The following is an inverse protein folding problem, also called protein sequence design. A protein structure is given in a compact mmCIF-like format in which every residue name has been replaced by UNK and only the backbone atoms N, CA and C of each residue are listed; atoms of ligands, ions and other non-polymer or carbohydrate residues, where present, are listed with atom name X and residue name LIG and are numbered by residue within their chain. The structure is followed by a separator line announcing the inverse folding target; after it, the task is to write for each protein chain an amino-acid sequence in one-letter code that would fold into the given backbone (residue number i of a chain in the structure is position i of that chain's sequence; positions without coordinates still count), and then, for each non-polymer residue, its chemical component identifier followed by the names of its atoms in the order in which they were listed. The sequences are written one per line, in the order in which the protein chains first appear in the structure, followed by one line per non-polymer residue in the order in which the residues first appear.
data_IF_743327019329
#
_entry.id   IF_743327019329
#
_cell.length_a   1.000
_cell.length_b   1.000
_cell.length_c   1.000
_cell.angle_alpha   90.00
_cell.angle_beta   90.00
_cell.angle_gamma   90.00
#
_symmetry.space_group_name_H-M   'P 1'
#
loop_
_entity.id
_entity.type
_entity.pdbx_description
1 polymer ?
#
# COMPACT_ATOMS: atom_id res chain seq x y z
N UNK A 1 -10.17 -42.71 -35.89
CA UNK A 1 -10.29 -42.83 -34.84
C UNK A 1 -8.49 -42.79 -34.47
N UNK A 2 -8.03 -43.24 -35.04
CA UNK A 2 -6.42 -43.58 -34.39
C UNK A 2 -5.89 -41.84 -34.05
N UNK A 3 -6.09 -40.77 -34.93
CA UNK A 3 -5.37 -39.55 -34.73
C UNK A 3 -6.47 -38.88 -33.72
N UNK A 4 -7.88 -39.10 -33.37
CA UNK A 4 -8.91 -38.26 -32.78
C UNK A 4 -8.07 -38.10 -31.20
N UNK A 5 -7.60 -39.05 -30.48
CA UNK A 5 -7.33 -39.16 -29.05
C UNK A 5 -6.40 -38.20 -29.22
N UNK A 6 -5.09 -38.09 -29.77
CA UNK A 6 -3.86 -37.42 -30.00
C UNK A 6 -4.40 -35.81 -30.49
N UNK A 7 -5.11 -35.80 -31.29
CA UNK A 7 -5.85 -34.37 -31.07
C UNK A 7 -6.12 -33.95 -30.17
N UNK A 8 -7.19 -34.42 -29.67
CA UNK A 8 -8.27 -34.15 -28.65
C UNK A 8 -6.91 -33.59 -27.21
N UNK A 9 -6.21 -34.98 -27.08
CA UNK A 9 -5.01 -34.50 -26.04
C UNK A 9 -4.25 -33.00 -26.31
N UNK A 10 -4.04 -32.85 -27.59
CA UNK A 10 -3.34 -32.07 -28.11
C UNK A 10 -3.96 -30.48 -27.70
N UNK A 11 -5.55 -30.45 -28.32
CA UNK A 11 -6.44 -29.41 -28.23
C UNK A 11 -6.08 -29.17 -26.39
N UNK A 12 -6.80 -29.85 -25.24
CA UNK A 12 -6.50 -29.84 -24.08
C UNK A 12 -5.43 -29.67 -23.43
N UNK A 13 -4.22 -30.10 -23.90
CA UNK A 13 -2.93 -29.63 -23.45
C UNK A 13 -2.46 -28.12 -23.90
N UNK A 14 -2.78 -27.63 -24.53
CA UNK A 14 -2.54 -26.25 -25.16
C UNK A 14 -3.72 -25.44 -24.71
N UNK A 15 -4.91 -25.89 -24.59
CA UNK A 15 -5.97 -25.44 -23.50
C UNK A 15 -5.78 -25.03 -22.40
N UNK A 16 -4.48 -25.69 -21.27
CA UNK A 16 -4.25 -26.23 -19.84
C UNK A 16 -3.23 -25.18 -19.94
N UNK A 17 -2.30 -24.70 -20.85
CA UNK A 17 -1.26 -23.97 -21.31
C UNK A 17 -1.73 -22.39 -20.63
N UNK A 18 -3.14 -21.88 -21.32
CA UNK A 18 -3.49 -20.71 -20.75
C UNK A 18 -3.43 -20.68 -19.42
N UNK A 19 -3.55 -21.67 -18.74
CA UNK A 19 -3.77 -21.87 -16.93
C UNK A 19 -2.66 -21.35 -16.60
N UNK A 20 -1.53 -21.47 -16.99
CA UNK A 20 -0.38 -21.23 -16.72
C UNK A 20 -0.02 -19.43 -16.35
N UNK A 21 -0.87 -18.32 -17.37
CA UNK A 21 -0.91 -17.13 -17.15
C UNK A 21 -1.62 -17.07 -15.69
N UNK A 22 -0.80 -15.77 -14.64
CA UNK A 22 -0.90 -15.55 -13.57
C UNK A 22 -2.91 -15.46 -13.57
N UNK A 23 -3.92 -15.94 -13.09
CA UNK A 23 -5.08 -15.52 -12.78
C UNK A 23 -5.27 -13.81 -12.40
N UNK A 24 -5.80 -13.05 -13.20
CA UNK A 24 -6.76 -11.99 -12.72
C UNK A 24 -7.69 -11.97 -11.54
N UNK A 25 -7.03 -11.97 -10.33
CA UNK A 25 -8.38 -12.42 -9.79
C UNK A 25 -8.66 -10.89 -8.88
N UNK A 26 -10.07 -10.92 -8.69
CA UNK A 26 -10.49 -9.29 -7.94
C UNK A 26 -9.81 -8.81 -7.01
N UNK A 27 -9.03 -9.62 -6.27
CA UNK A 27 -8.17 -9.09 -5.05
C UNK A 27 -6.49 -9.55 -5.04
N UNK A 28 -6.08 -9.77 -6.62
CA UNK A 28 -4.93 -9.69 -6.77
C UNK A 28 -4.41 -8.64 -7.77
N UNK A 29 -3.10 -7.59 -6.57
CA UNK A 29 -2.48 -6.90 -7.57
C UNK A 29 -1.76 -6.74 -8.44
N UNK A 30 -1.44 -8.23 -8.80
CA UNK A 30 -0.41 -8.69 -10.00
C UNK A 30 0.72 -9.42 -9.50
N UNK A 31 1.94 -9.81 -10.63
CA UNK A 31 3.11 -9.79 -10.05
C UNK A 31 4.09 -8.84 -10.45
N UNK A 32 4.85 -8.74 -9.22
CA UNK A 32 6.20 -8.06 -9.46
C UNK A 32 7.40 -8.59 -9.79
N UNK A 33 8.23 -8.27 -10.99
CA UNK A 33 9.36 -8.96 -11.01
C UNK A 33 10.55 -8.49 -10.24
N UNK A 34 10.40 -6.95 -9.59
CA UNK A 34 11.39 -6.65 -8.96
C UNK A 34 10.74 -5.32 -7.69
N UNK A 35 10.08 -5.69 -6.68
CA UNK A 35 9.21 -5.00 -5.76
C UNK A 35 10.43 -4.35 -5.09
N UNK A 36 12.07 -4.65 -4.89
CA UNK A 36 12.84 -4.20 -3.87
C UNK A 36 12.72 -2.08 -3.36
N UNK A 37 12.24 -1.52 -3.93
CA UNK A 37 12.11 -0.25 -3.70
C UNK A 37 10.78 0.07 -3.78
N UNK A 38 9.94 -0.46 -4.07
CA UNK A 38 8.27 0.04 -4.59
C UNK A 38 7.48 0.06 -3.14
N UNK A 39 8.08 -0.97 -2.30
CA UNK A 39 7.13 -1.04 -0.57
C UNK A 39 8.11 -0.46 0.17
N UNK A 40 7.69 0.70 0.56
CA UNK A 40 8.30 1.90 1.78
C UNK A 40 8.56 0.55 2.86
N UNK A 41 10.01 1.35 3.76
CA UNK A 41 9.72 0.48 5.10
C UNK A 41 9.08 1.62 5.84
N UNK A 42 9.60 2.82 5.47
CA UNK A 42 8.89 3.78 6.47
C UNK A 42 7.25 4.03 6.65
N UNK A 43 6.66 5.03 7.40
CA UNK A 43 5.55 5.01 7.31
C UNK A 43 4.86 6.54 6.72
N UNK A 44 4.06 6.29 5.70
CA UNK A 44 3.76 7.27 4.98
C UNK A 44 2.39 7.57 5.48
N UNK A 45 2.11 9.07 5.60
CA UNK A 45 0.58 9.77 6.12
C UNK A 45 0.00 9.32 5.45
N UNK A 46 -1.29 8.70 5.77
CA UNK A 46 -2.41 8.11 5.23
C UNK A 46 -2.45 7.05 4.04
N UNK A 47 -1.31 6.58 4.05
CA UNK A 47 -1.12 5.40 2.92
C UNK A 47 -1.02 3.70 4.15
N UNK A 48 -1.75 2.72 4.09
CA UNK A 48 -1.40 1.33 4.46
C UNK A 48 -0.40 0.47 3.37
N UNK A 49 0.55 0.10 3.51
CA UNK A 49 1.47 -0.78 2.76
C UNK A 49 1.37 -1.84 3.24
N UNK A 50 1.04 -3.17 2.74
CA UNK A 50 0.35 -4.46 3.17
C UNK A 50 1.49 -5.57 2.34
N UNK A 51 2.97 -5.03 2.08
CA UNK A 51 3.73 -5.55 2.00
C UNK A 51 4.48 -6.79 2.55
N UNK A 52 4.30 -8.15 2.47
CA UNK A 52 4.67 -8.93 3.47
C UNK A 52 5.79 -9.47 3.97
N UNK A 53 6.98 -8.94 3.26
CA UNK A 53 8.64 -8.94 3.81
C UNK A 53 8.63 -7.57 4.04
N UNK A 54 7.73 -6.84 4.14
CA UNK A 54 8.07 -5.27 4.96
C UNK A 54 6.90 -4.99 6.69
N UNK A 55 6.15 -6.39 6.73
CA UNK A 55 5.77 -5.95 7.88
C UNK A 55 5.94 -6.64 8.59
N UNK A 56 6.38 -6.33 10.52
CA UNK A 56 6.81 -7.06 11.87
C UNK A 56 6.18 -6.78 12.79
N UNK A 57 4.71 -7.33 12.14
CA UNK A 57 3.23 -6.96 13.22
C UNK A 57 3.40 -7.73 14.88
N UNK A 58 4.28 -9.09 14.32
CA UNK A 58 4.24 -10.01 15.11
C UNK A 58 5.50 -9.68 16.73
N UNK A 59 6.53 -8.89 16.23
CA UNK A 59 7.67 -8.52 16.56
C UNK A 59 7.67 -6.93 17.22
N UNK A 60 6.46 -6.64 16.13
CA UNK A 60 6.20 -4.56 16.81
C UNK A 60 5.61 -4.85 17.99
N UNK A 61 5.74 -3.76 18.90
CA UNK A 61 4.82 -3.11 19.87
C UNK A 61 3.36 -2.60 19.04
N UNK A 62 3.98 -1.78 17.77
CA UNK A 62 2.69 -1.34 17.41
C UNK A 62 2.61 -1.75 15.94
N UNK A 63 1.19 -2.27 15.59
CA UNK A 63 1.14 -2.75 14.03
C UNK A 63 1.77 -1.42 13.50
N UNK A 64 1.63 -1.67 11.74
CA UNK A 64 2.13 -1.13 11.09
C UNK A 64 0.52 -0.21 10.33
N UNK A 65 -0.76 -1.04 10.79
CA UNK A 65 -1.67 -0.17 10.18
C UNK A 65 -1.68 0.98 11.49
N UNK A 66 -1.13 1.00 12.64
CA UNK A 66 -1.34 1.84 13.74
C UNK A 66 -0.80 3.11 13.10
N UNK A 67 0.66 2.93 12.88
CA UNK A 67 1.33 3.59 12.74
C UNK A 67 1.46 4.54 11.26
N UNK A 68 0.67 3.71 10.45
CA UNK A 68 0.45 4.24 9.13
C UNK A 68 -0.84 5.40 9.52
N UNK A 69 -1.66 5.68 10.84
CA UNK A 69 -2.72 6.39 10.59
C UNK A 69 -2.31 8.02 10.85
N UNK A 70 -2.95 9.04 11.30
CA UNK A 70 -2.39 10.43 11.70
C UNK A 70 -3.05 10.53 12.55
N UNK A 71 -1.71 10.71 14.09
CA UNK A 71 -1.88 10.67 15.42
C UNK A 71 -2.54 12.02 15.49
N UNK A 72 -3.13 12.50 17.00
CA UNK A 72 -3.06 13.33 17.22
C UNK A 72 -1.74 13.99 18.22
N UNK A 73 -1.59 15.36 18.04
CA UNK A 73 -0.41 15.66 18.81
C UNK A 73 -0.49 15.97 20.66
N UNK A 74 0.27 15.71 21.52
CA UNK A 74 0.70 15.92 22.54
C UNK A 74 -0.86 17.49 22.88
N UNK A 75 -1.15 16.96 23.81
CA UNK A 75 -2.37 18.67 24.36
C UNK A 75 -1.60 19.68 24.81
N UNK A 76 -1.59 20.81 24.46
CA UNK A 76 -0.62 22.04 24.54
C UNK A 76 0.49 21.91 23.77
N UNK A 77 0.94 21.31 23.07
CA UNK A 77 1.64 21.52 21.85
C UNK A 77 1.63 22.61 20.92
N UNK A 78 2.46 23.52 20.78
CA UNK A 78 2.59 24.51 19.78
C UNK A 78 3.90 24.20 18.67
N UNK A 79 3.31 24.02 17.31
CA UNK A 79 3.93 23.70 16.02
C UNK A 79 5.06 25.30 15.78
N UNK A 80 6.29 25.13 15.57
CA UNK A 80 6.80 26.23 14.85
C UNK A 80 6.61 27.12 13.93
N UNK A 81 5.97 28.52 13.98
CA UNK A 81 5.71 29.13 13.21
C UNK A 81 3.65 29.31 13.78
N UNK A 82 3.26 28.54 14.77
CA UNK A 82 2.15 28.84 15.01
C UNK A 82 1.47 29.47 16.32
N UNK A 83 2.46 30.25 16.66
CA UNK A 83 2.14 30.71 18.37
C UNK A 83 0.94 31.47 18.48
N UNK A 84 1.13 32.54 17.18
CA UNK A 84 -0.40 33.21 16.97
C UNK A 84 -1.70 32.73 16.53
N UNK A 85 -1.53 31.56 16.34
CA UNK A 85 -2.81 30.90 15.81
C UNK A 85 -3.04 30.28 17.00
N UNK A 86 -2.03 29.93 17.78
CA UNK A 86 -2.60 29.11 19.17
C UNK A 86 -3.24 29.92 20.22
N UNK A 87 -3.10 31.38 19.98
CA UNK A 87 -3.71 32.62 20.89
C UNK A 87 -4.86 32.73 20.24
N UNK A 88 -5.60 32.79 19.44
CA UNK A 88 -6.59 33.00 18.89
C UNK A 88 -6.56 34.13 17.52
N UNK A 89 -5.22 34.10 16.82
CA UNK A 89 -5.27 34.56 15.65
C UNK A 89 -5.55 33.53 14.52
N UNK A 90 -6.32 34.49 13.19
CA UNK A 90 -6.21 33.58 12.25
C UNK A 90 -4.92 32.89 11.99
N UNK A 91 -5.44 31.53 10.96
CA UNK A 91 -4.02 30.60 10.09
C UNK A 91 -3.85 31.54 8.95
N UNK A 92 -4.39 32.34 8.54
CA UNK A 92 -3.91 33.14 7.56
C UNK A 92 -3.42 34.24 7.90
N UNK A 93 -2.76 34.54 9.31
CA UNK A 93 -1.70 35.39 10.09
C UNK A 93 -0.56 34.62 9.79
N UNK A 94 -0.65 32.93 10.36
CA UNK A 94 0.55 32.77 10.44
C UNK A 94 1.04 32.08 9.06
N UNK A 95 0.12 31.98 7.86
CA UNK A 95 0.90 31.22 6.74
C UNK A 95 0.72 32.28 5.76
N UNK A 96 0.35 33.47 5.95
CA UNK A 96 0.13 34.08 5.09
C UNK A 96 -1.19 34.23 4.24
N UNK A 97 -2.18 35.57 3.95
CA UNK A 97 -3.54 35.57 3.29
C UNK A 97 -3.24 34.53 1.61
N UNK A 98 -2.21 34.35 1.10
CA UNK A 98 -1.79 33.91 -0.12
C UNK A 98 -1.42 31.92 -0.16
N UNK A 99 -1.33 31.56 1.01
CA UNK A 99 -0.66 30.12 0.70
C UNK A 99 -2.06 29.31 0.84
#
# INVERSE_FOLDING_TARGET
MKYAIGAILGVALFAWAFSLCSPAGKNKTGHEYMPDMYHPLGYEANLYSAYYWNHWDDESTFSKAQLSQPHDKVRGTIPRGYTAAYYGEDVGYVRGKNA
#
